data_IF_467241123791
#
_entry.id   IF_467241123791
#
_cell.length_a   1.000
_cell.length_b   1.000
_cell.length_c   1.000
_cell.angle_alpha   90.00
_cell.angle_beta   90.00
_cell.angle_gamma   90.00
#
_symmetry.space_group_name_H-M   'P 1'
#
loop_
_entity.id
_entity.type
_entity.pdbx_description
1 polymer ?
#
# COMPACT_ATOMS: atom_id res chain seq x y z
N UNK A 1 11.84 -29.80 15.78
CA UNK A 1 10.65 -29.47 15.27
C UNK A 1 10.28 -28.29 14.07
N UNK A 2 9.43 -28.50 13.56
CA UNK A 2 9.44 -27.17 12.33
C UNK A 2 9.31 -25.99 12.96
N UNK A 3 9.41 -25.05 12.43
CA UNK A 3 9.21 -23.78 13.29
C UNK A 3 8.05 -23.42 12.59
N UNK A 4 7.09 -22.55 13.51
CA UNK A 4 6.12 -22.16 13.19
C UNK A 4 5.56 -20.70 13.18
N UNK A 5 4.83 -19.99 12.79
CA UNK A 5 4.66 -18.54 13.05
C UNK A 5 3.02 -18.71 12.54
N UNK A 6 2.60 -17.92 13.72
CA UNK A 6 1.05 -17.10 13.06
C UNK A 6 0.79 -15.81 12.89
N UNK A 7 0.36 -15.39 11.86
CA UNK A 7 0.01 -14.24 11.33
C UNK A 7 -1.49 -13.79 11.52
N UNK A 8 -1.64 -12.15 12.16
CA UNK A 8 -2.74 -12.15 12.30
C UNK A 8 -3.18 -10.77 11.44
N UNK A 9 -4.08 -10.49 10.88
CA UNK A 9 -4.03 -8.83 9.95
C UNK A 9 -5.97 -9.41 9.43
N UNK A 10 -6.96 -8.46 9.24
CA UNK A 10 -7.88 -8.47 8.53
C UNK A 10 -8.06 -8.52 7.36
N UNK A 11 -6.52 -8.14 6.32
CA UNK A 11 -6.80 -8.51 4.82
C UNK A 11 -5.78 -9.24 4.76
N UNK A 12 -6.39 -10.92 3.74
CA UNK A 12 -5.11 -11.54 3.23
C UNK A 12 -5.83 -12.43 2.03
N UNK A 13 -5.47 -13.58 1.30
CA UNK A 13 -6.02 -14.13 -0.27
C UNK A 13 -7.82 -14.27 0.30
N UNK A 14 -8.69 -13.77 -0.85
CA UNK A 14 -8.07 -13.63 -2.19
C UNK A 14 -8.00 -11.89 -2.49
N UNK A 15 -7.58 -11.32 -1.44
CA UNK A 15 -7.30 -9.92 -1.58
C UNK A 15 -5.71 -9.63 -1.97
N UNK A 16 -6.05 -9.50 -3.36
CA UNK A 16 -4.78 -8.98 -4.31
C UNK A 16 -4.03 -7.67 -4.72
N UNK A 17 -4.92 -7.16 -3.52
CA UNK A 17 -4.40 -5.43 -3.26
C UNK A 17 -3.70 -5.52 -1.64
N UNK A 18 -3.22 -4.15 -2.03
CA UNK A 18 -2.61 -3.22 -0.48
C UNK A 18 -2.03 -4.52 0.46
N UNK A 19 -2.58 -3.95 1.77
CA UNK A 19 -2.29 -5.59 2.67
C UNK A 19 -2.36 -6.50 2.54
N UNK A 20 -3.46 -7.21 1.90
CA UNK A 20 -3.86 -8.37 1.71
C UNK A 20 -2.99 -9.35 0.98
N UNK A 21 -2.47 -8.44 -0.18
CA UNK A 21 -1.27 -8.74 -1.12
C UNK A 21 -0.17 -9.33 -0.33
N UNK A 22 0.68 -8.36 0.03
CA UNK A 22 1.61 -8.62 1.12
C UNK A 22 2.06 -9.16 2.01
N UNK A 23 0.46 -9.41 2.97
CA UNK A 23 0.51 -10.20 3.87
C UNK A 23 0.26 -11.75 3.37
N UNK A 24 -0.69 -12.01 1.84
CA UNK A 24 -0.45 -13.22 1.18
C UNK A 24 1.08 -13.78 1.17
N UNK A 25 1.27 -13.08 0.07
CA UNK A 25 2.69 -13.35 -0.58
C UNK A 25 3.86 -13.54 0.98
N UNK A 26 3.93 -12.81 2.07
CA UNK A 26 4.82 -13.31 2.52
C UNK A 26 4.92 -14.84 3.56
N UNK A 27 3.07 -14.91 3.66
CA UNK A 27 2.53 -15.97 4.24
C UNK A 27 2.97 -17.31 3.33
N UNK A 28 3.11 -17.26 1.92
CA UNK A 28 3.47 -18.23 1.00
C UNK A 28 4.99 -18.20 1.04
N UNK A 29 5.99 -17.41 1.06
CA UNK A 29 6.86 -17.36 1.24
C UNK A 29 7.84 -17.74 2.81
N UNK A 30 7.12 -18.16 3.80
CA UNK A 30 7.31 -18.63 4.98
C UNK A 30 6.92 -20.42 4.68
N UNK A 31 5.78 -20.89 4.21
CA UNK A 31 5.66 -21.45 3.62
C UNK A 31 6.54 -22.60 2.67
N UNK A 32 7.26 -21.77 1.36
CA UNK A 32 7.98 -22.32 0.67
C UNK A 32 9.86 -22.19 1.37
N UNK A 33 10.06 -21.99 2.46
CA UNK A 33 10.92 -21.92 3.71
C UNK A 33 11.12 -22.92 4.50
N UNK A 34 9.77 -23.65 4.05
CA UNK A 34 9.65 -24.93 5.40
C UNK A 34 9.37 -24.60 6.68
N UNK A 35 8.36 -23.36 6.99
CA UNK A 35 8.11 -22.57 8.03
C UNK A 35 6.49 -22.60 7.88
N UNK A 36 5.70 -23.47 8.96
CA UNK A 36 4.79 -23.81 9.04
C UNK A 36 4.10 -22.21 9.39
N UNK A 37 2.86 -22.25 8.98
CA UNK A 37 1.98 -20.59 9.17
C UNK A 37 0.89 -20.62 9.62
N UNK A 38 0.27 -20.79 10.22
CA UNK A 38 -1.17 -19.95 10.57
C UNK A 38 -1.60 -18.85 10.22
N UNK A 39 -2.34 -18.66 9.53
CA UNK A 39 -3.22 -17.10 9.54
C UNK A 39 -4.21 -16.85 10.52
N UNK A 40 -5.00 -16.15 11.18
CA UNK A 40 -6.52 -15.57 11.25
C UNK A 40 -6.47 -14.44 10.70
N UNK A 41 -8.09 -14.24 9.90
CA UNK A 41 -8.14 -13.16 9.43
C UNK A 41 -9.53 -13.37 9.07
N UNK A 42 -10.15 -12.02 8.65
CA UNK A 42 -11.79 -12.00 8.12
C UNK A 42 -11.95 -12.72 6.88
N UNK A 43 -13.17 -12.42 6.91
CA UNK A 43 -13.78 -12.91 5.26
C UNK A 43 -12.96 -11.66 4.54
N UNK A 44 -12.81 -12.18 3.12
CA UNK A 44 -12.43 -10.96 1.88
C UNK A 44 -13.85 -10.31 1.55
N UNK A 45 -13.21 -8.91 1.76
CA UNK A 45 -14.01 -7.69 1.46
C UNK A 45 -13.41 -6.70 0.89
N UNK A 46 -11.86 -6.55 1.29
CA UNK A 46 -11.30 -4.99 0.26
C UNK A 46 -11.10 -5.15 -0.88
N UNK A 47 -11.04 -4.95 -1.93
CA UNK A 47 -11.23 -3.01 -1.73
C UNK A 47 -12.68 -2.52 -2.09
N UNK A 48 -13.80 -3.86 -2.18
CA UNK A 48 -15.10 -3.48 -2.81
C UNK A 48 -16.35 -3.14 -1.30
N UNK A 49 -15.82 -3.49 0.35
CA UNK A 49 -16.31 -3.13 1.17
C UNK A 49 -17.64 -4.22 1.31
N UNK A 50 -17.63 -4.96 0.75
CA UNK A 50 -18.80 -6.29 0.19
C UNK A 50 -17.78 -7.72 0.42
N UNK A 51 -18.47 -8.78 1.18
CA UNK A 51 -18.06 -9.58 1.43
C UNK A 51 -17.99 -10.38 -0.32
N UNK A 52 -16.76 -11.36 -0.80
CA UNK A 52 -16.48 -11.90 -1.90
C UNK A 52 -17.72 -13.31 -2.30
N UNK A 53 -17.87 -12.84 -3.63
CA UNK A 53 -19.14 -14.03 -3.25
C UNK A 53 -18.84 -15.32 -3.13
N UNK A 54 -17.69 -16.19 -2.74
CA UNK A 54 -17.49 -17.25 -2.08
C UNK A 54 -17.34 -17.85 -1.71
N UNK A 55 -17.22 -16.53 -0.37
CA UNK A 55 -17.45 -16.61 0.93
C UNK A 55 -19.08 -16.10 1.77
N UNK A 56 -19.31 -15.86 0.83
CA UNK A 56 -20.83 -15.46 1.48
C UNK A 56 -21.50 -16.45 2.55
N UNK A 57 -21.91 -17.76 1.83
CA UNK A 57 -22.54 -19.11 2.19
C UNK A 57 -21.60 -19.79 2.94
N UNK A 58 -20.47 -19.44 3.41
CA UNK A 58 -19.57 -20.28 4.46
C UNK A 58 -20.30 -19.79 5.60
N UNK A 59 -19.60 -20.68 6.73
CA UNK A 59 -20.28 -20.55 8.36
C UNK A 59 -19.30 -19.37 9.13
N UNK A 60 -19.98 -18.83 10.08
CA UNK A 60 -19.26 -17.69 10.75
C UNK A 60 -18.06 -17.83 10.99
N UNK A 61 -17.54 -18.89 11.60
CA UNK A 61 -15.93 -19.66 12.20
C UNK A 61 -15.53 -20.44 10.40
N UNK A 62 -15.09 -20.20 9.37
CA UNK A 62 -14.53 -21.07 8.58
C UNK A 62 -12.98 -21.38 8.67
N UNK A 63 -12.86 -22.33 8.41
CA UNK A 63 -11.21 -23.01 7.93
C UNK A 63 -10.69 -23.34 6.68
N UNK A 64 -9.40 -22.93 6.19
CA UNK A 64 -9.38 -23.66 5.34
C UNK A 64 -7.74 -23.65 5.03
N UNK A 65 -7.33 -24.55 4.01
CA UNK A 65 -5.56 -24.65 3.22
C UNK A 65 -5.14 -23.73 2.19
N UNK A 66 -4.39 -23.06 2.09
CA UNK A 66 -4.42 -22.24 1.14
C UNK A 66 -2.95 -22.84 0.73
N UNK A 67 -2.57 -23.18 -0.12
CA UNK A 67 -1.01 -23.47 -0.30
C UNK A 67 -0.27 -24.09 0.51
N UNK A 68 -0.63 -24.91 2.03
CA UNK A 68 0.19 -25.37 2.69
C UNK A 68 -0.08 -24.18 4.03
N UNK A 69 -0.86 -23.01 3.69
CA UNK A 69 -1.43 -22.43 4.89
C UNK A 69 -2.72 -22.39 5.79
N UNK A 70 -2.05 -22.98 7.07
CA UNK A 70 -3.83 -23.02 7.64
C UNK A 70 -4.53 -21.73 7.51
N UNK A 71 -5.68 -21.25 7.12
CA UNK A 71 -6.23 -20.04 7.29
C UNK A 71 -7.44 -19.96 8.13
N UNK A 72 -7.65 -19.15 9.56
CA UNK A 72 -8.99 -19.33 10.25
C UNK A 72 -9.49 -18.07 10.07
N UNK A 73 -10.36 -17.87 9.60
CA UNK A 73 -11.50 -16.84 8.85
C UNK A 73 -12.54 -17.16 9.75
N UNK A 74 -12.79 -15.94 10.48
CA UNK A 74 -14.32 -14.96 10.95
C UNK A 74 -14.89 -13.80 9.75
N UNK A 75 -16.04 -14.55 10.18
CA UNK A 75 -17.35 -13.31 8.93
C UNK A 75 -17.74 -12.13 9.76
N UNK A 76 -16.76 -10.93 9.55
CA UNK A 76 -17.15 -9.77 10.19
C UNK A 76 -17.92 -8.79 9.67
N UNK A 77 -18.38 -8.49 10.13
CA UNK A 77 -19.84 -7.03 10.44
C UNK A 77 -18.44 -6.30 8.83
N UNK A 78 -19.14 -5.77 7.47
CA UNK A 78 -18.79 -5.26 6.68
C UNK A 78 -19.70 -4.32 5.97
N UNK A 79 -19.21 -3.10 6.63
CA UNK A 79 -20.62 -1.80 6.21
C UNK A 79 -20.42 -1.79 4.32
N UNK A 80 -21.68 -1.42 3.94
CA UNK A 80 -21.70 -0.49 2.63
C UNK A 80 -21.69 0.22 2.03
N UNK A 81 -21.36 1.21 2.87
CA UNK A 81 -21.03 2.50 3.03
C UNK A 81 -20.23 2.77 4.69
N UNK A 82 -18.50 2.79 3.75
CA UNK A 82 -17.90 2.63 4.94
C UNK A 82 -17.32 3.96 5.72
N UNK A 83 -18.33 4.37 6.85
CA UNK A 83 -18.27 5.87 7.42
C UNK A 83 -17.33 5.54 8.41
N UNK A 84 -17.02 6.32 9.14
CA UNK A 84 -15.68 6.37 10.00
C UNK A 84 -16.43 5.20 11.14
N UNK A 85 -17.34 5.73 12.04
CA UNK A 85 -18.10 4.98 13.06
C UNK A 85 -18.52 3.56 12.78
N UNK A 86 -18.45 3.23 11.29
CA UNK A 86 -19.27 2.08 10.82
C UNK A 86 -17.95 1.09 10.68
N UNK A 87 -16.36 1.79 10.46
CA UNK A 87 -15.05 1.49 10.03
C UNK A 87 -15.09 1.00 11.65
N UNK A 88 -15.03 1.59 12.85
CA UNK A 88 -14.97 1.69 13.59
C UNK A 88 -15.57 0.04 14.39
N UNK A 89 -16.66 -0.02 14.25
CA UNK A 89 -17.98 -1.02 14.00
C UNK A 89 -17.32 -2.54 14.03
N UNK A 90 -16.87 -2.19 12.62
CA UNK A 90 -16.14 -3.35 11.51
C UNK A 90 -14.90 -3.51 12.37
N UNK A 91 -14.31 -3.31 12.77
CA UNK A 91 -12.73 -3.70 13.35
C UNK A 91 -13.26 -4.44 14.88
N UNK A 92 -14.07 -3.51 15.76
CA UNK A 92 -14.47 -4.07 16.99
C UNK A 92 -15.34 -5.36 16.52
N UNK A 93 -15.65 -5.78 16.08
CA UNK A 93 -16.66 -6.84 15.41
C UNK A 93 -15.37 -8.10 15.18
N UNK A 94 -14.37 -7.69 14.25
CA UNK A 94 -13.49 -8.36 13.59
C UNK A 94 -12.49 -8.67 15.30
N UNK A 95 -12.48 -8.20 16.03
CA UNK A 95 -11.19 -8.45 17.07
C UNK A 95 -12.10 -9.33 18.19
N UNK A 96 -13.78 -9.30 18.61
CA UNK A 96 -14.02 -10.07 19.37
C UNK A 96 -14.19 -11.43 18.53
N UNK A 97 -14.54 -11.47 17.19
CA UNK A 97 -15.37 -12.74 16.34
C UNK A 97 -13.63 -13.43 16.59
N UNK A 98 -12.85 -12.79 16.05
CA UNK A 98 -11.51 -13.55 15.83
C UNK A 98 -11.06 -14.10 17.22
N UNK A 99 -11.06 -13.27 18.06
CA UNK A 99 -10.60 -13.79 19.31
C UNK A 99 -11.02 -15.67 19.62
N UNK A 100 -11.85 -16.24 19.34
CA UNK A 100 -12.42 -17.26 19.38
C UNK A 100 -11.40 -18.42 18.66
N UNK A 101 -10.78 -17.89 17.44
CA UNK A 101 -9.87 -18.12 16.78
C UNK A 101 -8.55 -18.16 17.33
N UNK A 102 -7.78 -17.85 18.04
CA UNK A 102 -6.66 -17.91 18.79
C UNK A 102 -6.63 -18.87 19.43
N UNK A 103 -7.98 -19.68 20.14
CA UNK A 103 -7.89 -20.42 20.90
C UNK A 103 -7.22 -21.97 20.00
N UNK A 104 -7.69 -22.29 18.78
CA UNK A 104 -7.51 -23.06 17.82
C UNK A 104 -6.00 -23.30 17.05
N UNK A 105 -5.41 -22.37 17.46
CA UNK A 105 -3.69 -22.32 17.27
C UNK A 105 -3.21 -22.92 18.58
N UNK A 106 -2.41 -24.26 18.05
CA UNK A 106 -1.80 -25.30 18.77
C UNK A 106 -0.94 -24.86 19.38
N UNK A 107 0.28 -24.53 18.66
CA UNK A 107 1.69 -23.96 18.71
C UNK A 107 1.91 -22.88 17.95
N UNK A 108 3.11 -22.03 17.99
CA UNK A 108 4.02 -21.05 17.40
C UNK A 108 5.37 -20.71 17.84
N UNK A 109 5.97 -20.16 17.24
CA UNK A 109 7.41 -19.58 17.73
C UNK A 109 6.97 -17.82 17.40
N UNK A 110 6.81 -17.68 16.48
CA UNK A 110 6.15 -16.09 16.37
C UNK A 110 5.04 -15.97 15.98
N UNK A 111 4.17 -14.44 16.69
CA UNK A 111 2.81 -13.79 16.33
C UNK A 111 3.40 -12.59 15.81
N UNK A 112 3.02 -12.68 14.28
CA UNK A 112 3.15 -11.69 13.51
C UNK A 112 1.81 -10.60 13.31
N UNK A 113 1.84 -9.49 14.12
CA UNK A 113 0.33 -8.89 14.02
C UNK A 113 0.60 -7.63 12.93
N UNK A 114 -0.19 -7.63 12.18
CA UNK A 114 -0.10 -6.61 10.43
C UNK A 114 -0.96 -5.54 11.15
N UNK A 115 -0.48 -4.38 11.02
CA UNK A 115 -1.27 -3.13 11.26
C UNK A 115 -1.84 -2.27 10.53
N UNK A 116 -2.97 -2.09 9.72
CA UNK A 116 -2.97 -0.75 10.91
C UNK A 116 -4.16 -0.79 11.65
N UNK A 117 -4.77 -2.31 11.73
CA UNK A 117 -5.16 -2.28 12.99
C UNK A 117 -4.72 -3.16 14.42
N UNK A 118 -5.00 -1.94 15.23
CA UNK A 118 -4.33 -2.04 16.67
C UNK A 118 -4.56 -3.23 17.29
N UNK A 119 -6.17 -3.56 17.29
CA UNK A 119 -6.70 -5.12 17.70
C UNK A 119 -6.11 -6.43 17.40
N UNK A 120 -5.61 -6.57 16.14
CA UNK A 120 -4.10 -7.31 16.02
C UNK A 120 -3.83 -7.59 16.83
N UNK A 121 -2.80 -7.13 17.28
CA UNK A 121 -1.81 -6.31 18.26
C UNK A 121 -2.43 -7.00 19.60
N UNK A 122 -3.59 -6.48 20.05
CA UNK A 122 -4.13 -7.30 21.54
C UNK A 122 -4.16 -8.56 21.19
N UNK A 123 -5.04 -8.99 20.45
CA UNK A 123 -5.24 -10.18 19.98
C UNK A 123 -3.89 -11.58 20.06
N UNK A 124 -2.65 -10.40 19.40
CA UNK A 124 -1.40 -11.07 19.02
C UNK A 124 -0.54 -10.96 20.55
N UNK A 125 -0.75 -10.42 21.36
CA UNK A 125 -0.84 -10.30 22.47
C UNK A 125 -0.81 -11.30 23.54
N UNK A 126 -2.20 -11.79 23.13
CA UNK A 126 -2.79 -12.59 23.85
C UNK A 126 -2.23 -14.31 23.81
N UNK A 127 -2.14 -13.95 22.18
CA UNK A 127 -2.06 -15.63 21.75
C UNK A 127 -0.41 -15.96 22.09
N UNK A 128 0.47 -14.38 22.10
CA UNK A 128 2.04 -15.25 22.41
C UNK A 128 2.34 -15.44 23.75
N UNK A 129 1.26 -14.58 24.86
CA UNK A 129 1.58 -15.04 25.58
C UNK A 129 1.17 -16.72 26.51
N UNK A 130 0.11 -16.94 25.60
CA UNK A 130 -0.50 -18.06 26.07
C UNK A 130 0.42 -19.18 24.97
N UNK A 131 1.30 -19.10 24.17
CA UNK A 131 2.18 -19.99 23.52
C UNK A 131 3.41 -19.82 23.79
N UNK A 132 3.78 -19.20 24.60
CA UNK A 132 5.13 -18.30 25.05
C UNK A 132 6.07 -17.89 23.66
N UNK A 133 5.38 -17.45 22.82
CA UNK A 133 5.65 -16.96 21.11
C UNK A 133 6.36 -15.80 21.36
N UNK A 134 7.05 -15.16 20.82
CA UNK A 134 7.63 -13.87 20.18
C UNK A 134 6.63 -13.08 19.50
N UNK A 135 6.25 -11.67 20.11
CA UNK A 135 4.96 -10.95 19.43
C UNK A 135 6.45 -10.13 18.57
N UNK A 136 5.71 -9.83 17.40
CA UNK A 136 5.84 -9.23 15.85
C UNK A 136 5.34 -7.93 15.43
N UNK A 137 4.97 -6.72 15.74
CA UNK A 137 4.18 -5.64 14.99
C UNK A 137 4.92 -5.26 13.55
N UNK A 138 4.17 -5.59 12.86
CA UNK A 138 4.47 -5.25 10.97
C UNK A 138 3.47 -4.14 11.14
N UNK A 139 3.99 -2.80 11.06
CA UNK A 139 3.12 -1.56 10.59
C UNK A 139 3.31 -1.19 9.26
N UNK A 140 1.69 -1.44 8.85
CA UNK A 140 2.46 -1.17 7.57
C UNK A 140 0.90 0.50 7.22
N UNK A 141 0.71 0.79 7.88
CA UNK A 141 -0.04 1.96 8.65
C UNK A 141 -0.45 2.33 10.02
N UNK A 142 -0.74 3.65 10.27
CA UNK A 142 -0.76 4.06 11.57
C UNK A 142 -2.09 4.37 11.74
N UNK A 143 -3.20 3.78 12.14
CA UNK A 143 -4.97 3.68 11.97
C UNK A 143 -5.36 5.22 12.55
N UNK A 144 -5.01 5.44 13.81
CA UNK A 144 -5.33 6.82 14.41
C UNK A 144 -4.71 7.49 13.66
N UNK A 145 -3.65 7.97 12.95
CA UNK A 145 -2.88 9.22 12.44
C UNK A 145 -3.55 9.71 10.98
N UNK A 146 -4.29 8.54 10.66
CA UNK A 146 -5.39 8.89 9.25
C UNK A 146 -6.19 9.51 9.49
N UNK A 147 -7.24 9.74 10.84
CA UNK A 147 -8.16 10.36 11.27
C UNK A 147 -8.28 11.45 11.37
N UNK A 148 -6.83 12.21 12.34
CA UNK A 148 -6.82 13.21 12.96
C UNK A 148 -6.06 13.78 11.93
N UNK A 149 -5.49 13.86 10.32
CA UNK A 149 -4.87 14.10 9.37
C UNK A 149 -6.27 14.72 8.59
N UNK A 150 -7.22 13.09 8.49
CA UNK A 150 -8.41 13.81 7.59
C UNK A 150 -9.58 14.65 7.88
N UNK A 151 -9.19 15.76 8.81
CA UNK A 151 -10.03 17.25 8.94
C UNK A 151 -11.80 16.83 9.36
N UNK A 152 -12.01 15.41 9.38
CA UNK A 152 -13.43 14.85 9.21
C UNK A 152 -13.92 15.61 11.03
N UNK A 153 -13.45 15.47 11.50
CA UNK A 153 -13.59 16.09 13.06
C UNK A 153 -14.06 17.56 13.20
N UNK A 154 -14.73 17.74 12.92
CA UNK A 154 -15.83 18.68 13.44
C UNK A 154 -15.90 19.29 14.65
N UNK A 155 -15.57 19.80 15.61
CA UNK A 155 -15.78 20.38 16.79
C UNK A 155 -14.88 19.91 17.78
N UNK A 156 -14.42 20.80 18.48
CA UNK A 156 -13.00 20.95 19.59
C UNK A 156 -12.93 20.22 21.05
N UNK A 157 -14.08 20.45 21.54
CA UNK A 157 -13.89 20.04 23.07
C UNK A 157 -13.74 18.60 23.99
N UNK A 158 -14.67 17.67 23.37
CA UNK A 158 -14.71 16.19 24.33
C UNK A 158 -14.11 15.54 23.26
N UNK A 159 -13.58 15.74 21.65
CA UNK A 159 -12.79 13.86 21.40
C UNK A 159 -11.47 14.04 21.53
N UNK A 160 -11.03 15.03 21.90
CA UNK A 160 -9.51 14.97 22.39
C UNK A 160 -9.16 13.97 23.42
N UNK A 161 -9.88 13.75 24.46
CA UNK A 161 -9.56 12.85 25.37
C UNK A 161 -10.09 11.22 25.13
N UNK A 162 -10.94 11.24 23.96
CA UNK A 162 -11.14 10.01 23.60
C UNK A 162 -9.83 9.58 22.34
N UNK A 163 -9.43 10.46 22.05
CA UNK A 163 -7.98 9.96 20.88
C UNK A 163 -6.58 9.97 22.11
N UNK A 164 -6.65 10.82 23.09
CA UNK A 164 -5.62 10.99 23.96
C UNK A 164 -5.49 9.52 24.37
N UNK A 165 -6.74 8.77 24.99
CA UNK A 165 -6.99 7.42 25.09
C UNK A 165 -6.72 6.30 23.95
N UNK A 166 -6.90 6.65 22.92
CA UNK A 166 -6.70 5.61 21.89
C UNK A 166 -5.35 5.73 21.57
N UNK A 167 -5.03 6.93 21.39
CA UNK A 167 -3.15 7.01 21.32
C UNK A 167 -2.28 6.15 22.56
N UNK A 168 -2.72 6.08 23.77
CA UNK A 168 -2.07 5.75 24.90
C UNK A 168 -2.37 4.13 25.05
N UNK A 169 -4.00 3.79 24.13
CA UNK A 169 -3.94 2.02 24.29
C UNK A 169 -2.63 1.52 22.89
N UNK A 170 -2.73 2.16 21.84
CA UNK A 170 -1.93 2.04 20.93
C UNK A 170 -0.84 2.20 21.16
N UNK A 171 -0.01 3.14 21.88
CA UNK A 171 1.60 2.47 22.46
C UNK A 171 1.37 2.06 23.12
N UNK A 172 0.98 1.35 24.46
CA UNK A 172 0.81 0.48 25.48
C UNK A 172 1.45 -0.63 25.03
N UNK A 173 0.25 -1.81 23.63
CA UNK A 173 0.43 -2.11 22.89
C UNK A 173 1.37 -2.21 21.86
N UNK A 174 1.95 -1.26 20.92
CA UNK A 174 3.56 -0.89 20.36
C UNK A 174 4.46 -1.79 21.08
N UNK A 175 4.80 -0.96 22.25
CA UNK A 175 5.66 -0.82 23.21
C UNK A 175 5.59 -2.85 23.87
N UNK A 176 4.81 -3.40 23.89
CA UNK A 176 4.49 -4.71 24.59
C UNK A 176 5.03 -5.88 23.25
N UNK A 177 5.36 -5.39 22.04
CA UNK A 177 6.04 -6.32 21.18
C UNK A 177 7.37 -6.55 21.59
N UNK A 178 7.94 -7.73 21.13
CA UNK A 178 9.60 -7.63 21.10
C UNK A 178 9.99 -7.42 19.97
N UNK A 179 9.52 -7.10 18.82
CA UNK A 179 9.95 -6.71 17.58
C UNK A 179 8.96 -5.69 17.00
N UNK A 180 9.34 -4.36 16.38
CA UNK A 180 8.79 -4.01 15.83
C UNK A 180 9.38 -3.57 14.43
N UNK A 181 8.09 -3.47 13.43
CA UNK A 181 8.77 -3.16 12.14
C UNK A 181 7.95 -2.24 11.43
N UNK A 182 8.14 -1.49 10.27
CA UNK A 182 7.63 -0.67 9.15
C UNK A 182 8.00 -0.61 7.74
N UNK A 183 7.32 0.16 7.16
CA UNK A 183 7.48 -0.12 5.81
C UNK A 183 8.39 1.16 4.86
N UNK A 184 8.51 2.05 5.86
CA UNK A 184 9.36 3.73 5.42
C UNK A 184 10.43 3.69 6.27
N UNK A 185 11.24 4.80 5.85
CA UNK A 185 11.79 5.53 7.12
C UNK A 185 11.44 6.18 7.89
N UNK A 186 10.16 7.18 7.37
CA UNK A 186 9.96 8.03 8.08
C UNK A 186 8.70 7.68 8.65
N UNK A 187 8.05 6.23 9.01
CA UNK A 187 7.13 5.69 9.42
C UNK A 187 8.25 4.64 10.47
N UNK A 188 9.59 4.79 10.63
CA UNK A 188 10.32 4.25 12.03
C UNK A 188 10.55 5.67 12.78
N UNK A 189 10.95 6.71 11.89
CA UNK A 189 10.75 8.26 12.97
C UNK A 189 9.85 8.46 13.36
N UNK A 190 8.31 8.40 12.89
CA UNK A 190 7.22 8.00 13.79
C UNK A 190 6.88 7.51 14.60
N UNK A 191 7.21 6.49 14.42
CA UNK A 191 6.74 5.16 15.42
C UNK A 191 8.05 5.60 16.58
N UNK A 192 9.54 5.80 16.61
CA UNK A 192 10.03 6.16 17.72
C UNK A 192 9.85 7.43 18.31
N UNK A 193 9.15 8.63 17.51
CA UNK A 193 8.85 9.78 18.39
C UNK A 193 7.60 9.63 19.19
N UNK A 194 6.19 8.48 19.00
CA UNK A 194 4.99 7.90 19.10
C UNK A 194 5.17 6.84 20.10
N UNK A 195 6.36 6.15 20.97
CA UNK A 195 6.72 5.02 21.70
C UNK A 195 7.39 5.55 22.76
N UNK A 196 8.32 6.84 21.91
CA UNK A 196 9.40 7.73 23.28
C UNK A 196 9.88 6.85 24.03
N UNK A 197 10.60 5.51 23.58
CA UNK A 197 11.51 5.04 24.28
C UNK A 197 12.37 4.34 22.47
N UNK A 198 13.20 3.98 23.46
CA UNK A 198 14.21 3.37 22.39
C UNK A 198 13.77 1.66 22.52
N UNK A 199 13.14 1.40 21.04
CA UNK A 199 13.19 -0.10 21.23
C UNK A 199 13.40 -0.88 19.99
N UNK A 200 13.90 -2.27 19.71
CA UNK A 200 14.63 -2.32 18.50
C UNK A 200 13.31 -2.53 17.01
N UNK A 201 13.19 -1.21 16.06
CA UNK A 201 12.90 -1.38 15.25
C UNK A 201 13.47 -1.68 13.53
N UNK A 202 12.72 -2.11 12.66
CA UNK A 202 12.98 -3.06 11.41
C UNK A 202 12.52 -1.90 10.34
N UNK A 203 13.22 -1.55 9.39
CA UNK A 203 12.86 -1.16 8.61
C UNK A 203 12.53 -2.28 7.21
N UNK A 204 11.70 -2.44 7.11
CA UNK A 204 11.15 -4.00 6.01
C UNK A 204 10.02 -3.78 5.28
N UNK A 205 10.45 -2.65 3.88
CA UNK A 205 9.63 -2.29 3.17
C UNK A 205 8.77 -2.85 2.58
N UNK A 206 7.58 -2.75 2.24
CA UNK A 206 6.80 -3.60 0.79
C UNK A 206 7.58 -3.83 -0.11
N UNK A 207 7.49 -4.77 -1.14
CA UNK A 207 8.36 -5.14 -2.44
C UNK A 207 7.37 -4.77 -3.67
N UNK A 208 8.02 -5.46 -4.53
CA UNK A 208 7.97 -5.25 -5.91
C UNK A 208 8.35 -6.97 -6.41
N UNK A 209 7.38 -7.00 -7.23
CA UNK A 209 8.14 -8.33 -8.17
C UNK A 209 8.34 -8.42 -9.25
N UNK A 210 10.05 -7.47 -9.30
CA UNK A 210 10.74 -7.58 -10.76
C UNK A 210 10.30 -8.02 -11.73
N UNK A 211 10.13 -9.45 -11.49
CA UNK A 211 10.22 -10.48 -12.41
C UNK A 211 8.85 -10.41 -13.39
N UNK A 212 7.88 -9.62 -12.33
CA UNK A 212 6.39 -9.31 -13.13
C UNK A 212 6.24 -8.25 -14.18
N UNK A 213 6.85 -7.17 -13.63
CA UNK A 213 6.95 -5.96 -14.90
C UNK A 213 8.32 -6.08 -15.29
N UNK A 214 8.18 -6.26 -16.81
CA UNK A 214 9.64 -7.02 -17.62
C UNK A 214 9.58 -5.86 -18.54
N UNK A 215 10.03 -4.81 -18.47
CA UNK A 215 10.34 -3.61 -19.39
C UNK A 215 11.38 -4.11 -20.42
N UNK A 216 11.53 -5.03 -20.32
CA UNK A 216 12.66 -5.66 -21.56
C UNK A 216 11.87 -6.52 -22.65
N UNK A 217 10.40 -7.07 -22.20
CA UNK A 217 9.73 -7.75 -23.09
C UNK A 217 8.44 -7.71 -22.83
N UNK A 218 7.48 -6.51 -22.96
CA UNK A 218 6.10 -6.28 -22.84
C UNK A 218 5.38 -6.14 -24.49
N UNK A 219 4.50 -6.49 -23.95
CA UNK A 219 3.57 -5.97 -25.33
C UNK A 219 2.71 -4.89 -25.25
N UNK A 220 2.77 -4.24 -26.38
CA UNK A 220 2.54 -2.74 -26.43
C UNK A 220 0.87 -2.55 -25.99
N UNK A 221 0.85 -2.00 -25.03
CA UNK A 221 -1.31 -2.09 -24.38
C UNK A 221 -2.05 -1.11 -24.96
N UNK A 222 -3.41 -1.59 -25.15
CA UNK A 222 -4.14 -1.18 -26.16
C UNK A 222 -4.56 0.20 -25.78
N UNK A 223 -4.65 0.50 -24.71
CA UNK A 223 -4.98 2.14 -24.08
C UNK A 223 -3.43 2.92 -24.56
N UNK A 224 -2.78 2.51 -24.96
CA UNK A 224 -1.09 3.22 -25.06
C UNK A 224 -0.26 3.07 -26.53
N UNK A 225 -1.77 2.88 -27.49
CA UNK A 225 -1.39 2.35 -28.94
C UNK A 225 -0.45 3.35 -29.75
N UNK A 226 -1.26 4.47 -29.23
CA UNK A 226 -0.76 5.67 -30.30
C UNK A 226 1.06 5.76 -30.61
N UNK A 227 1.16 6.69 -31.43
CA UNK A 227 2.81 7.47 -31.63
C UNK A 227 2.52 8.43 -30.92
N UNK A 228 1.99 9.30 -30.12
CA UNK A 228 2.09 10.34 -29.50
C UNK A 228 2.98 10.24 -28.11
N UNK A 229 3.39 10.98 -27.60
CA UNK A 229 4.14 11.02 -26.01
C UNK A 229 2.90 10.78 -25.04
N UNK A 230 3.03 9.70 -24.47
CA UNK A 230 1.97 9.44 -23.85
C UNK A 230 2.34 9.40 -22.26
N UNK A 231 1.33 10.22 -21.26
CA UNK A 231 1.50 9.98 -20.20
C UNK A 231 0.51 9.19 -19.00
N UNK A 232 0.84 8.54 -18.27
CA UNK A 232 0.04 8.02 -18.12
C UNK A 232 -0.27 7.96 -16.21
N UNK A 233 -1.49 8.03 -15.91
CA UNK A 233 -1.60 7.74 -14.69
C UNK A 233 -2.75 6.57 -14.13
N UNK A 234 -1.59 5.43 -13.24
CA UNK A 234 -2.46 4.36 -13.19
C UNK A 234 -3.00 4.11 -11.31
N UNK A 235 -4.21 3.97 -11.11
CA UNK A 235 -4.15 3.61 -9.54
C UNK A 235 -5.41 4.26 -9.25
N UNK A 236 -5.84 4.49 -7.80
CA UNK A 236 -7.20 4.96 -7.40
C UNK A 236 -7.56 6.56 -7.86
N UNK A 237 -8.44 6.99 -8.25
CA UNK A 237 -8.80 8.23 -8.35
C UNK A 237 -9.65 9.02 -7.24
N UNK A 238 -8.87 8.96 -6.28
CA UNK A 238 -9.60 9.98 -5.05
C UNK A 238 -8.66 10.68 -4.28
N UNK A 239 -9.70 10.74 -2.94
CA UNK A 239 -9.23 12.40 -2.09
C UNK A 239 -7.76 12.77 -1.77
N UNK A 240 -6.82 12.38 -1.73
CA UNK A 240 -5.43 11.87 -1.86
C UNK A 240 -4.58 12.98 -2.69
N UNK A 241 -5.45 12.32 -4.27
CA UNK A 241 -4.76 13.57 -5.17
C UNK A 241 -5.16 15.18 -5.34
N UNK A 242 -4.26 15.50 -6.24
CA UNK A 242 -4.25 16.89 -6.27
C UNK A 242 -5.27 16.73 -7.49
N UNK A 243 -6.47 16.77 -7.90
CA UNK A 243 -6.92 16.67 -9.24
C UNK A 243 -7.15 18.38 -9.82
N UNK A 244 -7.18 19.13 -8.80
CA UNK A 244 -7.21 20.68 -9.19
C UNK A 244 -5.74 20.78 -9.99
N UNK A 245 -4.84 20.96 -9.13
CA UNK A 245 -3.67 21.00 -10.17
C UNK A 245 -3.52 20.16 -11.48
N UNK A 246 -4.03 18.54 -11.43
CA UNK A 246 -3.73 17.74 -12.30
C UNK A 246 -4.49 18.58 -13.50
N UNK A 247 -6.13 19.00 -13.09
CA UNK A 247 -6.97 19.50 -14.49
C UNK A 247 -6.11 20.90 -14.76
N UNK A 248 -5.34 21.99 -13.95
CA UNK A 248 -4.66 23.00 -14.77
C UNK A 248 -3.62 22.28 -15.19
N UNK A 249 -2.69 21.61 -15.36
CA UNK A 249 -1.94 20.82 -15.59
C UNK A 249 -2.31 20.04 -17.65
N UNK A 250 -3.38 19.30 -17.04
CA UNK A 250 -3.94 19.15 -18.31
C UNK A 250 -4.47 19.90 -19.96
N UNK A 251 -5.06 20.98 -18.85
CA UNK A 251 -5.55 22.51 -19.57
C UNK A 251 -4.28 23.10 -20.17
N UNK A 252 -2.70 23.20 -19.80
CA UNK A 252 -1.79 23.81 -20.57
C UNK A 252 -1.42 22.58 -21.78
N UNK A 253 -1.53 21.82 -21.43
CA UNK A 253 -1.58 20.56 -22.69
C UNK A 253 -2.70 20.57 -23.66
N UNK A 254 -3.52 21.12 -23.57
CA UNK A 254 -5.08 20.75 -24.53
C UNK A 254 -4.40 21.14 -25.81
N UNK A 255 -3.60 21.88 -26.62
CA UNK A 255 -3.55 22.39 -27.83
C UNK A 255 -2.37 21.32 -27.86
N UNK A 256 -1.89 20.49 -27.08
CA UNK A 256 -0.40 19.50 -27.45
C UNK A 256 -1.02 18.62 -28.64
N UNK A 257 -1.11 18.26 -29.82
CA UNK A 257 -1.65 17.20 -30.92
C UNK A 257 -0.62 16.15 -30.78
N UNK A 258 0.82 16.24 -29.97
CA UNK A 258 1.41 15.23 -30.50
C UNK A 258 1.73 14.62 -28.98
N UNK A 259 0.72 14.87 -27.96
CA UNK A 259 0.94 14.32 -26.30
C UNK A 259 -0.88 14.16 -26.09
N UNK A 260 -0.44 12.30 -25.78
CA UNK A 260 -2.01 11.98 -24.70
C UNK A 260 -1.82 11.71 -23.15
N UNK A 261 -2.71 12.00 -22.89
CA UNK A 261 -2.86 11.87 -21.22
C UNK A 261 -3.75 10.37 -21.13
N UNK A 262 -3.69 9.71 -20.46
CA UNK A 262 -4.04 8.49 -20.34
C UNK A 262 -4.09 8.49 -18.70
N UNK A 263 -5.68 7.80 -17.82
CA UNK A 263 -6.28 7.59 -17.09
C UNK A 263 -6.38 6.51 -16.54
N UNK A 264 -5.83 5.76 -15.96
CA UNK A 264 -6.30 4.11 -15.47
C UNK A 264 -6.73 4.08 -14.10
N UNK A 265 -8.10 3.93 -13.91
CA UNK A 265 -8.43 3.96 -13.04
C UNK A 265 -9.74 3.92 -12.48
N UNK A 266 -10.20 4.06 -11.16
CA UNK A 266 -11.32 3.79 -10.42
C UNK A 266 -11.37 4.76 -8.97
N UNK A 267 -12.14 5.71 -8.56
CA UNK A 267 -12.34 6.12 -7.30
C UNK A 267 -13.33 6.91 -6.89
N UNK A 268 -13.56 7.80 -5.90
CA UNK A 268 -14.36 8.80 -5.90
C UNK A 268 -14.80 9.87 -6.64
N UNK A 269 -13.27 10.26 -7.08
CA UNK A 269 -13.36 11.50 -7.92
C UNK A 269 -13.27 10.88 -8.98
N UNK A 270 -13.95 9.69 -9.67
CA UNK A 270 -13.74 9.32 -11.48
C UNK A 270 -14.49 10.07 -11.83
N UNK A 271 -16.02 10.43 -11.48
CA UNK A 271 -17.39 10.71 -12.49
C UNK A 271 -16.90 12.39 -12.24
N UNK A 272 -16.95 12.97 -11.29
CA UNK A 272 -16.61 14.34 -11.02
C UNK A 272 -14.91 14.74 -11.68
N UNK A 273 -14.08 13.90 -11.81
CA UNK A 273 -13.05 14.14 -13.01
C UNK A 273 -13.45 14.01 -14.37
N UNK A 274 -14.21 13.38 -14.62
CA UNK A 274 -14.47 13.09 -16.41
C UNK A 274 -15.34 14.06 -16.87
N UNK A 275 -16.37 14.70 -16.11
CA UNK A 275 -17.07 15.54 -16.09
C UNK A 275 -15.80 16.98 -15.94
N UNK A 276 -15.14 17.18 -15.03
CA UNK A 276 -14.20 19.01 -15.53
C UNK A 276 -13.17 18.90 -16.74
N UNK A 277 -12.61 17.35 -17.89
CA UNK A 277 -12.41 17.49 -18.74
C UNK A 277 -12.83 17.53 -20.02
N UNK A 278 -14.23 16.89 -19.72
CA UNK A 278 -14.92 16.64 -21.13
C UNK A 278 -14.57 17.06 -22.39
N UNK A 279 -14.03 18.37 -21.85
CA UNK A 279 -14.13 19.24 -23.62
C UNK A 279 -12.38 19.10 -23.77
N UNK A 280 -11.88 18.27 -23.46
CA UNK A 280 -10.25 18.08 -23.63
C UNK A 280 -9.99 16.95 -24.69
N UNK A 281 -9.37 16.89 -26.11
CA UNK A 281 -9.60 15.89 -26.96
C UNK A 281 -8.47 15.03 -26.67
N UNK A 282 -7.25 15.00 -25.96
CA UNK A 282 -5.87 14.50 -25.61
C UNK A 282 -5.93 13.91 -24.28
N UNK A 283 -6.66 13.58 -23.57
CA UNK A 283 -7.66 12.88 -22.09
C UNK A 283 -8.18 11.77 -22.61
N UNK A 284 -8.12 10.31 -22.01
CA UNK A 284 -8.79 9.22 -21.82
C UNK A 284 -8.95 8.88 -20.63
N UNK A 285 -9.90 8.03 -20.43
CA UNK A 285 -10.18 7.54 -19.59
C UNK A 285 -10.53 5.91 -19.59
N UNK A 286 -9.99 5.34 -18.73
CA UNK A 286 -10.32 3.40 -18.57
C UNK A 286 -10.28 2.77 -17.63
N UNK A 287 -11.18 1.53 -17.47
CA UNK A 287 -10.84 1.34 -16.24
C UNK A 287 -9.86 0.43 -15.84
N UNK A 288 -9.90 -0.18 -14.34
CA UNK A 288 -8.67 -0.76 -14.14
C UNK A 288 -8.27 -2.05 -14.57
N UNK A 289 -7.24 -2.40 -15.12
CA UNK A 289 -6.88 -3.42 -16.20
C UNK A 289 -6.64 -4.63 -14.66
N UNK A 290 -6.51 -5.54 -15.73
CA UNK A 290 -6.59 -7.21 -14.93
C UNK A 290 -4.72 -7.31 -14.31
N UNK A 291 -4.71 -8.04 -13.34
CA UNK A 291 -3.08 -7.94 -12.83
C UNK A 291 -2.24 -8.61 -13.75
N UNK A 292 -2.61 -9.53 -14.61
CA UNK A 292 -1.89 -9.81 -15.95
C UNK A 292 -1.66 -8.86 -17.18
N UNK A 293 -2.40 -7.69 -17.08
CA UNK A 293 -2.12 -6.35 -17.77
C UNK A 293 -1.18 -5.60 -17.56
N UNK A 294 -1.18 -5.19 -16.01
CA UNK A 294 -0.56 -4.40 -15.74
C UNK A 294 1.18 -3.99 -16.15
N UNK A 295 1.45 -5.12 -16.51
CA UNK A 295 3.19 -5.41 -16.76
C UNK A 295 3.26 -4.37 -18.76
N UNK A 296 2.48 -4.92 -19.26
CA UNK A 296 1.92 -4.11 -20.45
C UNK A 296 2.01 -2.92 -20.21
N UNK A 297 0.88 -2.22 -19.53
CA UNK A 297 0.00 -1.14 -19.71
C UNK A 297 0.85 -0.33 -18.80
N UNK A 298 2.36 -0.61 -17.85
CA UNK A 298 3.53 0.29 -16.76
C UNK A 298 4.09 0.54 -17.92
N UNK A 299 4.74 -0.34 -18.68
CA UNK A 299 5.68 -0.67 -20.20
C UNK A 299 5.40 0.54 -20.92
N UNK A 300 4.40 0.23 -20.92
CA UNK A 300 3.78 1.36 -22.72
C UNK A 300 3.79 2.99 -22.37
N UNK A 301 4.03 3.21 -21.38
CA UNK A 301 3.87 4.71 -20.87
C UNK A 301 5.13 5.34 -21.62
N UNK A 302 5.70 6.75 -21.98
CA UNK A 302 6.41 7.76 -22.02
C UNK A 302 7.15 8.57 -20.88
N UNK A 303 5.78 8.81 -19.74
CA UNK A 303 5.72 9.29 -18.72
C UNK A 303 4.87 8.94 -17.58
N UNK A 304 5.56 8.37 -16.39
CA UNK A 304 4.61 8.16 -15.15
C UNK A 304 3.88 9.42 -14.20
N UNK A 305 2.42 9.47 -13.96
CA UNK A 305 2.34 10.99 -13.21
C UNK A 305 1.57 10.75 -12.10
N UNK A 306 2.08 10.96 -11.22
CA UNK A 306 1.23 11.50 -9.49
C UNK A 306 1.37 12.40 -9.13
N UNK A 307 0.04 13.53 -8.93
CA UNK A 307 -0.45 14.59 -8.58
C UNK A 307 -1.19 14.16 -6.96
N UNK A 308 -0.09 14.27 -6.14
CA UNK A 308 -0.71 14.23 -4.56
C UNK A 308 -0.68 15.98 -4.26
N UNK A 309 -1.63 16.25 -2.99
CA UNK A 309 -2.10 17.33 -2.34
C UNK A 309 -0.86 17.40 -1.19
N UNK A 310 -0.72 18.33 -1.21
CA UNK A 310 0.71 19.30 -0.31
C UNK A 310 0.34 18.89 1.30
N UNK A 311 -1.38 18.95 1.71
CA UNK A 311 -1.03 18.33 3.01
C UNK A 311 -1.18 16.88 3.51
N UNK A 312 -1.10 16.08 2.46
CA UNK A 312 -0.79 14.67 2.18
C UNK A 312 1.05 14.49 2.27
N UNK A 313 1.29 14.28 3.59
CA UNK A 313 2.61 13.66 4.10
C UNK A 313 2.48 12.23 4.03
N UNK A 314 2.95 11.58 2.68
CA UNK A 314 2.80 10.09 2.74
C UNK A 314 3.78 9.71 3.77
N UNK A 315 3.45 8.73 4.99
CA UNK A 315 4.18 8.38 5.23
C UNK A 315 4.44 7.14 5.28
N UNK A 316 3.68 6.72 4.66
CA UNK A 316 3.72 5.59 3.60
C UNK A 316 3.89 5.53 2.40
N UNK A 317 4.95 4.04 2.03
CA UNK A 317 5.45 4.44 0.42
C UNK A 317 4.23 3.98 -0.39
N UNK A 318 3.78 4.32 -0.73
CA UNK A 318 2.21 4.47 -1.69
C UNK A 318 3.29 3.23 -2.94
N UNK A 319 2.60 1.76 -2.79
CA UNK A 319 2.90 0.58 -3.82
C UNK A 319 3.22 1.20 -5.33
N UNK A 320 2.09 1.41 -5.56
CA UNK A 320 1.99 2.30 -7.17
C UNK A 320 3.43 2.89 -7.42
N UNK A 321 4.12 3.69 -6.74
CA UNK A 321 5.45 4.27 -6.84
C UNK A 321 6.35 3.26 -6.93
N UNK A 322 6.63 2.03 -6.56
CA UNK A 322 7.31 1.45 -6.72
C UNK A 322 7.12 0.03 -8.33
N UNK A 323 5.45 0.26 -8.01
CA UNK A 323 4.95 -0.08 -9.84
C UNK A 323 6.02 0.61 -10.92
N UNK A 324 5.57 1.85 -10.86
CA UNK A 324 6.07 2.86 -11.83
C UNK A 324 7.39 2.41 -11.58
N UNK A 325 8.19 2.83 -11.01
CA UNK A 325 9.64 2.89 -10.98
C UNK A 325 9.85 1.17 -11.75
N UNK A 326 9.71 0.37 -11.21
CA UNK A 326 9.76 -1.12 -11.88
C UNK A 326 9.78 -1.07 -13.60
N UNK A 327 8.96 -0.28 -14.38
CA UNK A 327 8.60 0.02 -15.82
C UNK A 327 9.73 0.78 -16.39
N UNK A 328 10.57 0.73 -15.45
CA UNK A 328 11.64 1.38 -16.39
C UNK A 328 11.20 2.91 -17.49
N UNK A 329 10.01 3.47 -16.62
CA UNK A 329 9.76 4.34 -17.11
C UNK A 329 9.90 5.46 -16.17
N UNK A 330 10.04 6.87 -16.54
CA UNK A 330 10.33 8.39 -15.75
C UNK A 330 9.17 8.75 -15.17
N UNK A 331 9.47 8.90 -14.02
CA UNK A 331 7.93 9.84 -13.02
C UNK A 331 8.06 11.27 -13.02
N UNK A 332 7.05 11.94 -12.97
CA UNK A 332 6.62 13.44 -13.12
C UNK A 332 5.82 13.16 -11.59
N UNK A 333 6.33 13.53 -10.35
CA UNK A 333 5.23 13.95 -9.11
C UNK A 333 5.39 14.65 -8.12
N UNK A 334 4.19 15.37 -8.22
CA UNK A 334 4.05 16.67 -7.25
C UNK A 334 3.18 16.07 -5.65
N UNK A 335 3.45 17.13 -4.65
CA UNK A 335 3.29 17.02 -3.32
C UNK A 335 3.95 17.59 -2.62
N UNK A 336 4.05 17.01 -1.05
CA UNK A 336 4.97 17.79 -0.20
C UNK A 336 6.39 16.99 -0.48
N UNK A 337 7.19 18.32 -0.04
CA UNK A 337 8.88 17.62 -0.27
C UNK A 337 9.31 17.35 0.62
N UNK A 338 8.31 16.96 2.11
CA UNK A 338 8.89 16.13 3.27
C UNK A 338 8.16 14.70 3.44
N UNK A 339 7.25 14.06 2.07
CA UNK A 339 7.26 12.92 1.80
C UNK A 339 8.42 12.07 1.27
N UNK A 340 7.97 10.26 1.75
CA UNK A 340 9.08 9.36 1.50
C UNK A 340 9.43 9.17 0.17
N UNK A 341 8.37 9.69 -0.67
CA UNK A 341 8.10 9.78 -2.44
C UNK A 341 8.88 10.81 -2.69
N UNK A 342 8.98 11.78 -1.60
CA UNK A 342 9.96 13.02 -2.60
C UNK A 342 11.40 12.38 -2.17
N UNK A 343 11.79 11.67 -0.83
CA UNK A 343 13.09 11.07 -0.97
C UNK A 343 13.42 10.27 -1.94
N UNK A 344 12.69 9.44 -1.96
CA UNK A 344 12.64 7.99 -3.17
C UNK A 344 13.03 8.52 -4.33
N UNK A 345 12.12 9.59 -5.15
CA UNK A 345 12.58 10.07 -6.27
C UNK A 345 14.06 10.58 -6.91
N UNK A 346 14.10 11.59 -5.93
CA UNK A 346 15.44 12.37 -5.65
C UNK A 346 16.70 11.20 -5.68
N UNK A 347 16.58 10.86 -4.60
CA UNK A 347 17.85 9.44 -4.31
C UNK A 347 18.04 8.81 -5.39
N UNK A 348 16.63 8.37 -6.09
CA UNK A 348 16.71 7.66 -7.73
C UNK A 348 17.09 7.87 -8.30
N UNK A 349 17.25 8.99 -8.89
CA UNK A 349 17.09 10.11 -9.77
C UNK A 349 15.92 9.21 -10.82
N UNK A 350 15.16 8.63 -10.56
CA UNK A 350 14.07 8.13 -11.12
C UNK A 350 13.05 9.33 -12.27
N UNK A 351 13.35 10.45 -12.04
CA UNK A 351 12.11 11.42 -12.47
C UNK A 351 12.24 12.86 -11.36
N UNK A 352 11.48 13.47 -11.61
CA UNK A 352 11.76 14.53 -10.79
C UNK A 352 10.35 14.67 -9.92
N UNK A 353 10.46 15.25 -8.67
CA UNK A 353 9.72 15.38 -7.99
C UNK A 353 9.36 17.63 -7.81
N UNK A 354 7.86 17.98 -7.48
CA UNK A 354 7.46 19.14 -7.11
C UNK A 354 6.83 19.86 -6.63
N UNK A 355 6.45 20.52 -6.18
CA UNK A 355 5.75 21.43 -4.77
C UNK A 355 4.55 21.36 -6.14
N UNK A 356 3.37 21.84 -5.67
CA UNK A 356 2.38 21.76 -6.40
C UNK A 356 1.65 23.42 -6.93
N UNK A 357 2.48 24.00 -6.47
CA UNK A 357 2.44 25.41 -7.42
C UNK A 357 3.39 25.77 -8.29
N UNK A 358 3.85 24.58 -8.82
CA UNK A 358 4.71 25.31 -9.61
C UNK A 358 4.46 24.69 -11.41
N UNK A 359 3.74 25.14 -11.93
CA UNK A 359 3.14 24.51 -13.71
C UNK A 359 4.40 24.68 -14.19
N UNK A 360 4.70 25.81 -14.23
CA UNK A 360 5.47 25.96 -15.47
C UNK A 360 7.09 24.97 -15.22
N UNK A 361 7.43 24.91 -14.39
CA UNK A 361 8.59 23.52 -14.40
C UNK A 361 8.11 22.06 -14.70
N UNK A 362 7.14 22.18 -13.97
CA UNK A 362 6.40 20.73 -14.73
C UNK A 362 6.11 20.73 -15.91
N UNK A 363 5.42 21.75 -16.86
CA UNK A 363 5.54 21.73 -18.09
C UNK A 363 6.93 21.61 -18.70
N UNK A 364 7.73 21.90 -18.39
CA UNK A 364 9.52 22.13 -19.35
C UNK A 364 9.51 20.82 -18.91
N UNK A 365 9.66 20.04 -17.97
CA UNK A 365 10.08 18.97 -17.46
C UNK A 365 9.55 17.40 -17.97
N UNK A 366 8.15 17.77 -18.83
CA UNK A 366 7.60 16.98 -20.08
C UNK A 366 7.58 17.02 -21.31
N UNK A 367 8.19 18.84 -21.91
CA UNK A 367 8.94 18.91 -22.71
C UNK A 367 10.31 18.44 -23.31
N UNK A 368 11.20 18.82 -22.14
CA UNK A 368 12.51 18.13 -22.29
C UNK A 368 12.52 16.57 -22.27
N UNK A 369 11.51 15.95 -21.49
CA UNK A 369 11.45 14.25 -21.78
C UNK A 369 11.33 14.05 -23.01
N UNK A 370 9.73 14.52 -23.75
CA UNK A 370 9.41 13.87 -24.82
C UNK A 370 10.35 14.16 -26.14
N UNK A 371 11.00 15.73 -25.71
CA UNK A 371 12.42 15.77 -26.77
C UNK A 371 13.81 15.41 -26.83
N UNK A 372 13.76 14.42 -25.96
CA UNK A 372 15.29 14.09 -25.10
C UNK A 372 15.02 12.57 -24.83
N UNK A 373 14.92 11.87 -25.76
CA UNK A 373 14.84 10.10 -25.53
C UNK A 373 16.19 9.82 -24.66
N UNK A 374 17.48 9.76 -24.56
CA UNK A 374 18.00 9.79 -23.96
C UNK A 374 17.99 9.61 -22.16
N UNK A 375 17.93 10.82 -22.12
CA UNK A 375 17.02 11.58 -20.98
C UNK A 375 16.00 10.62 -20.24
N UNK A 376 15.07 10.43 -20.89
CA UNK A 376 13.80 9.32 -20.95
C UNK A 376 14.52 7.83 -20.45
N UNK A 377 15.69 7.45 -21.12
CA UNK A 377 16.29 6.21 -21.08
C UNK A 377 16.93 6.16 -19.42
N UNK A 378 17.88 7.05 -19.54
CA UNK A 378 18.47 7.44 -17.93
C UNK A 378 17.46 7.39 -17.10
N UNK A 379 16.66 8.36 -17.19
CA UNK A 379 15.22 8.35 -15.41
C UNK A 379 14.69 7.01 -15.59
N UNK A 380 14.55 6.42 -16.40
CA UNK A 380 13.78 5.12 -16.58
C UNK A 380 15.03 3.66 -16.32
N UNK A 381 16.15 3.78 -16.45
CA UNK A 381 17.13 2.82 -15.55
C UNK A 381 16.95 3.26 -14.55
N UNK A 382 17.55 4.24 -14.26
CA UNK A 382 17.77 4.86 -12.44
C UNK A 382 16.59 4.35 -11.45
N UNK A 383 15.39 4.59 -12.30
CA UNK A 383 14.01 4.07 -11.28
C UNK A 383 13.76 2.63 -11.36
N UNK A 384 14.52 1.68 -12.20
CA UNK A 384 14.60 0.19 -12.44
C UNK A 384 15.26 -0.31 -11.59
N UNK A 385 16.95 0.04 -11.82
CA UNK A 385 17.97 -0.35 -10.94
C UNK A 385 17.77 -0.16 -9.27
N UNK A 386 17.30 0.97 -8.91
CA UNK A 386 16.86 1.42 -7.93
C UNK A 386 15.78 0.67 -7.08
N UNK A 387 14.75 0.15 -7.65
CA UNK A 387 14.04 -0.81 -6.55
C UNK A 387 14.39 -1.74 -6.85
N UNK A 388 14.93 -2.66 -8.14
CA UNK A 388 15.32 -3.93 -8.03
C UNK A 388 16.50 -4.17 -6.75
N UNK A 389 17.43 -2.62 -6.51
CA UNK A 389 18.11 -2.89 -5.63
C UNK A 389 17.58 -3.07 -4.04
N UNK A 390 16.57 -2.36 -4.19
CA UNK A 390 16.03 -1.75 -2.45
C UNK A 390 14.87 -2.67 -2.21
N UNK A 391 13.97 -2.74 -3.02
CA UNK A 391 12.63 -3.02 -3.10
C UNK A 391 11.94 -4.57 -3.65
N UNK A 392 13.02 -5.37 -4.04
CA UNK A 392 13.25 -6.36 -4.40
C UNK A 392 12.28 -7.37 -3.66
N UNK A 393 11.14 -7.93 -4.20
CA UNK A 393 10.83 -9.09 -3.39
C UNK A 393 11.42 -10.23 -3.06
N UNK A 394 12.21 -11.15 -3.23
CA UNK A 394 12.69 -11.98 -2.86
C UNK A 394 14.06 -11.15 -1.50
N UNK A 395 14.60 -10.24 -2.40
CA UNK A 395 15.34 -9.72 -1.01
C UNK A 395 14.66 -9.39 0.42
N UNK A 396 13.54 -8.52 0.33
CA UNK A 396 12.70 -8.11 1.18
C UNK A 396 12.38 -9.45 2.09
N UNK A 397 11.79 -10.01 1.55
CA UNK A 397 11.04 -11.23 1.89
C UNK A 397 12.31 -12.36 2.59
N UNK A 398 13.13 -12.49 2.33
CA UNK A 398 14.58 -13.06 2.80
C UNK A 398 14.70 -12.15 4.21
N UNK A 399 14.91 -10.87 4.14
CA UNK A 399 15.61 -10.32 5.36
C UNK A 399 13.81 -10.53 6.54
N UNK A 400 13.07 -10.16 5.83
CA UNK A 400 11.75 -11.11 6.51
C UNK A 400 11.82 -12.55 7.34
N UNK A 401 12.25 -13.37 6.81
CA UNK A 401 12.78 -14.85 7.14
C UNK A 401 13.73 -14.98 8.26
N UNK A 402 14.95 -13.63 7.65
CA UNK A 402 15.87 -13.88 8.69
C UNK A 402 15.61 -12.70 10.10
N UNK A 403 14.71 -12.23 10.03
CA UNK A 403 14.36 -11.43 11.17
C UNK A 403 13.72 -12.85 12.09
N UNK A 404 12.61 -13.35 11.40
CA UNK A 404 12.11 -14.21 12.04
C UNK A 404 12.73 -15.55 13.30
N UNK A 405 14.13 -16.06 12.05
CA UNK A 405 15.34 -16.56 12.66
C UNK A 405 15.83 -16.09 14.24
N UNK A 406 16.34 -15.05 14.04
CA UNK A 406 16.81 -13.97 14.88
C UNK A 406 16.06 -13.84 16.30
N UNK A 407 14.65 -13.42 16.22
CA UNK A 407 13.60 -13.14 17.00
C UNK A 407 13.45 -14.60 18.20
N UNK A 408 13.66 -15.89 17.40
CA UNK A 408 13.69 -17.22 18.01
C UNK A 408 14.84 -17.70 18.46
N UNK A 409 16.35 -17.09 18.21
CA UNK A 409 17.71 -17.63 18.73
C UNK A 409 17.31 -17.06 20.15
#
# INVERSE_FOLDING_TARGET
>A
MNKKITIIGINFYPEDTAIGLYTSQLAEYFVKNNIEVDVITGFPYYPAWKINSDYKLKKTFYKENINGINVYRYKQFVPKKPTFLKRILHLLDFSFGTFINIFKIKNTDVVICVVPFIGSVFLGKILSKMKGAKLWVHIQDFEFDAVTDSNIIGSKTNKNSIFKFLFWIENKLLKSADLLSTISSSMILKLDNKINEKKESKLLPNWVDSGFVKPENYNKHRYLSSSKFKILYSGNIGEKQDWNFFIKFVSELENKEDIEIIIVGNGSKRIWLEEKLLDLDNIYFYSPVEYSELSDLLCSADLHILFQKIDVVDTVMPSKILAMMSSAIPSLITGNLKSEVSSIINKSKAGKYFETDNINSVLEFVYQLKSDKKLQQEYGKNAREFVIKNYNKSKILNQFKETFFNLIK
#
